data_IF_592643162275
#
_entry.id   IF_592643162275
#
_cell.length_a   1.000
_cell.length_b   1.000
_cell.length_c   1.000
_cell.angle_alpha   90.00
_cell.angle_beta   90.00
_cell.angle_gamma   90.00
#
_symmetry.space_group_name_H-M   'P 1'
#
loop_
_entity.id
_entity.type
_entity.pdbx_description
1 polymer ?
#
# COMPACT_ATOMS: atom_id res chain seq x y z
N UNK A 1 7.83 1.35 -15.94
CA UNK A 1 6.17 0.66 -15.88
C UNK A 1 5.15 0.57 -14.73
N UNK A 2 4.18 1.50 -15.59
CA UNK A 2 3.22 1.68 -14.44
C UNK A 2 2.94 0.96 -13.42
N UNK A 3 2.99 1.55 -12.20
CA UNK A 3 2.49 0.41 -11.25
C UNK A 3 0.98 0.36 -10.57
N UNK A 4 0.43 0.60 -11.74
CA UNK A 4 -1.08 0.26 -11.59
C UNK A 4 -1.46 -1.07 -11.28
N UNK A 5 -2.49 -1.42 -10.10
CA UNK A 5 -2.93 -2.70 -10.12
C UNK A 5 -3.81 -2.91 -10.85
N UNK A 6 -3.70 -3.78 -11.72
CA UNK A 6 -4.44 -4.16 -13.12
C UNK A 6 -5.88 -5.20 -11.84
N UNK A 7 -7.18 -4.27 -11.60
CA UNK A 7 -7.95 -4.78 -11.09
C UNK A 7 -9.06 -5.94 -11.69
N UNK A 8 -8.80 -5.69 -12.96
CA UNK A 8 -9.44 -7.12 -14.03
C UNK A 8 -8.62 -8.52 -13.62
N UNK A 9 -7.42 -8.83 -13.29
CA UNK A 9 -6.98 -9.50 -12.75
C UNK A 9 -6.97 -10.15 -11.32
N UNK A 10 -8.19 -9.68 -10.44
CA UNK A 10 -8.01 -9.33 -8.78
C UNK A 10 -9.20 -10.38 -8.99
N UNK A 11 -9.53 -11.66 -8.40
CA UNK A 11 -10.37 -12.82 -7.85
C UNK A 11 -11.69 -11.81 -7.28
N UNK A 12 -12.86 -12.32 -7.98
CA UNK A 12 -14.56 -11.23 -7.19
C UNK A 12 -14.44 -11.08 -5.91
N UNK A 13 -14.01 -12.64 -5.67
CA UNK A 13 -14.35 -12.84 -3.76
C UNK A 13 -12.95 -11.86 -2.48
N UNK A 14 -11.81 -11.71 -3.28
CA UNK A 14 -11.32 -10.69 -2.84
C UNK A 14 -11.51 -9.47 -3.06
N UNK A 15 -11.83 -8.50 -4.78
CA UNK A 15 -12.33 -7.60 -4.71
C UNK A 15 -13.51 -7.01 -3.75
N UNK A 16 -14.25 -7.70 -3.10
CA UNK A 16 -15.21 -7.85 -2.57
C UNK A 16 -15.17 -7.57 -0.97
N UNK A 17 -13.44 -7.66 -0.58
CA UNK A 17 -13.51 -7.33 0.95
C UNK A 17 -13.21 -6.03 0.63
N UNK A 18 -13.26 -5.20 1.87
CA UNK A 18 -12.94 -3.80 1.92
C UNK A 18 -11.42 -4.01 3.14
N UNK A 19 -10.49 -4.91 3.01
CA UNK A 19 -9.50 -5.52 3.37
C UNK A 19 -8.26 -4.98 2.91
N UNK A 20 -8.52 -3.95 1.81
CA UNK A 20 -7.33 -3.68 0.85
C UNK A 20 -6.49 -2.38 1.54
N UNK A 21 -5.13 -2.76 1.51
CA UNK A 21 -4.38 -1.88 2.08
C UNK A 21 -3.00 -1.70 0.61
N UNK A 22 -1.83 -1.04 1.17
CA UNK A 22 -0.88 -0.53 0.38
C UNK A 22 0.32 -0.89 1.41
N UNK A 23 1.71 -1.27 0.49
CA UNK A 23 2.90 -1.81 1.39
C UNK A 23 4.04 -1.22 0.90
N UNK A 24 5.00 -0.64 1.00
CA UNK A 24 6.42 -0.25 1.06
C UNK A 24 7.12 -1.18 1.17
N UNK A 25 7.94 -1.49 0.03
CA UNK A 25 9.36 -2.18 0.66
C UNK A 25 10.67 -1.29 1.17
N UNK A 26 10.98 -1.58 2.55
CA UNK A 26 12.06 -0.73 3.05
C UNK A 26 12.78 -1.48 4.00
N UNK A 27 14.28 -0.97 4.27
CA UNK A 27 14.95 -1.89 4.49
C UNK A 27 15.21 -2.34 6.19
N UNK A 28 15.07 -2.98 6.83
CA UNK A 28 14.88 -2.71 8.41
C UNK A 28 16.36 -4.26 8.45
N UNK A 29 17.34 -4.30 9.63
CA UNK A 29 18.18 -4.54 9.64
C UNK A 29 18.74 -5.45 8.54
N UNK A 30 19.35 -4.91 7.22
CA UNK A 30 20.06 -5.41 6.32
C UNK A 30 19.21 -5.56 5.32
N UNK A 31 17.87 -5.96 5.95
CA UNK A 31 16.58 -6.70 4.95
C UNK A 31 15.33 -6.24 4.52
N UNK A 32 15.39 -6.61 3.51
CA UNK A 32 14.44 -5.91 2.68
C UNK A 32 12.52 -6.21 3.03
N UNK A 33 12.24 -5.41 3.90
CA UNK A 33 10.66 -5.45 4.71
C UNK A 33 9.52 -5.26 4.21
N UNK A 34 8.49 -5.66 4.22
CA UNK A 34 6.87 -4.95 3.41
C UNK A 34 6.64 -4.57 4.88
N UNK A 35 6.40 -3.38 4.78
CA UNK A 35 5.81 -2.47 5.81
C UNK A 35 4.66 -1.89 5.23
N UNK A 36 2.90 -2.41 5.59
CA UNK A 36 1.92 -1.99 5.67
C UNK A 36 1.81 -0.51 5.62
N UNK A 37 1.19 -0.21 4.88
CA UNK A 37 1.00 1.60 4.43
C UNK A 37 -0.70 1.94 4.20
N UNK A 38 -1.65 2.80 5.51
CA UNK A 38 -2.93 3.10 4.72
C UNK A 38 -2.91 3.68 3.27
N UNK A 39 -3.48 3.46 2.33
CA UNK A 39 -4.09 3.82 1.13
C UNK A 39 -4.32 4.89 0.67
N UNK A 40 -4.24 6.22 1.74
CA UNK A 40 -5.22 7.29 1.82
C UNK A 40 -3.90 8.07 2.48
N UNK A 41 -4.12 9.69 2.04
CA UNK A 41 -3.48 10.17 2.74
C UNK A 41 -3.68 11.03 4.10
N UNK A 42 -2.86 10.76 5.05
CA UNK A 42 -2.68 10.76 6.41
C UNK A 42 -2.07 12.05 7.11
N UNK A 43 -2.89 12.57 7.78
CA UNK A 43 -1.74 13.87 8.46
C UNK A 43 -0.60 13.52 9.40
N UNK A 44 -0.63 12.39 9.60
CA UNK A 44 0.05 11.61 10.85
C UNK A 44 0.83 10.25 10.15
N UNK A 45 0.94 8.92 11.13
CA UNK A 45 1.73 7.51 10.68
C UNK A 45 0.86 7.37 9.70
N UNK A 46 1.96 6.73 8.20
CA UNK A 46 1.05 6.25 7.11
C UNK A 46 0.79 4.52 7.16
N UNK A 47 1.65 4.11 8.37
CA UNK A 47 1.64 2.82 8.23
C UNK A 47 0.41 2.33 8.53
N UNK A 48 -0.13 1.18 8.04
CA UNK A 48 -1.46 0.63 8.69
C UNK A 48 -1.29 -0.57 9.98
N UNK A 49 -1.94 -0.82 9.75
CA UNK A 49 -2.57 -2.11 11.13
C UNK A 49 -3.06 -3.18 10.35
N UNK A 50 -2.57 -4.52 10.87
CA UNK A 50 -3.26 -5.55 10.38
C UNK A 50 -4.79 -5.93 11.28
N UNK A 51 -4.85 -5.43 12.24
CA UNK A 51 -6.05 -5.36 13.49
C UNK A 51 -7.01 -4.46 13.21
N UNK A 52 -6.51 -2.75 12.37
CA UNK A 52 -7.37 -1.64 12.89
C UNK A 52 -8.49 -1.86 11.32
N UNK A 53 -9.30 -2.60 11.40
CA UNK A 53 -10.25 -2.05 9.97
C UNK A 53 -10.54 -0.99 9.86
N UNK A 54 -10.49 0.42 10.67
CA UNK A 54 -10.27 1.50 9.66
C UNK A 54 -9.21 1.63 9.27
N UNK A 55 -8.42 1.15 8.97
CA UNK A 55 -6.77 1.38 8.28
C UNK A 55 -7.13 0.66 6.81
N UNK A 56 -8.27 0.01 6.65
CA UNK A 56 -8.49 -0.53 5.05
C UNK A 56 -9.19 -0.10 4.80
N UNK A 57 -9.27 -0.19 3.08
CA UNK A 57 -10.20 0.55 2.22
C UNK A 57 -10.82 -0.58 1.44
N UNK A 58 -11.80 -0.56 0.21
CA UNK A 58 -12.23 -1.06 -0.74
C UNK A 58 -11.07 -0.88 -1.73
N UNK A 59 -11.35 -1.97 -3.16
CA UNK A 59 -10.17 -2.20 -3.90
C UNK A 59 -9.87 -1.19 -4.50
N UNK A 60 -11.25 -0.59 -5.19
CA UNK A 60 -11.22 0.67 -6.06
C UNK A 60 -10.55 1.49 -5.48
N UNK A 61 -11.06 2.29 -4.49
CA UNK A 61 -10.36 3.51 -3.49
C UNK A 61 -8.78 2.87 -3.03
N UNK A 62 -8.07 1.84 -3.06
CA UNK A 62 -6.97 1.66 -2.55
C UNK A 62 -6.38 1.75 -3.56
N UNK A 63 -6.58 1.44 -4.89
CA UNK A 63 -5.94 1.78 -6.38
C UNK A 63 -5.65 2.74 -6.84
N UNK A 64 -6.87 4.06 -6.62
CA UNK A 64 -7.21 5.19 -6.73
C UNK A 64 -6.66 5.73 -5.71
N UNK A 65 -6.38 6.07 -4.91
CA UNK A 65 -6.18 6.79 -3.98
C UNK A 65 -4.51 6.24 -2.76
N UNK A 66 -3.75 5.92 -4.16
CA UNK A 66 -2.25 5.51 -3.64
C UNK A 66 -1.66 6.88 -3.13
N UNK A 67 -0.47 6.11 -1.93
CA UNK A 67 -0.01 7.00 -0.93
C UNK A 67 1.14 7.91 -1.81
N UNK A 68 1.44 8.94 -2.17
CA UNK A 68 2.20 9.24 -2.28
C UNK A 68 4.13 9.29 -1.38
N UNK A 69 4.65 8.68 -2.34
CA UNK A 69 5.90 8.44 -1.88
C UNK A 69 6.62 9.40 -1.18
N UNK A 70 7.14 9.14 0.26
CA UNK A 70 7.52 10.32 0.80
C UNK A 70 8.68 10.89 0.37
N UNK A 71 8.74 12.04 1.19
CA UNK A 71 9.96 13.12 0.71
C UNK A 71 11.64 12.13 1.27
N UNK A 72 11.78 11.19 2.19
CA UNK A 72 12.56 10.37 2.68
C UNK A 72 12.76 8.92 1.92
N UNK A 73 11.59 8.88 1.17
CA UNK A 73 11.56 7.99 0.20
C UNK A 73 12.53 8.16 -1.35
N UNK A 74 11.92 8.96 -1.19
CA UNK A 74 12.76 10.14 -2.81
C UNK A 74 14.32 9.79 -2.95
N UNK A 75 14.41 10.20 -1.58
CA UNK A 75 15.77 10.68 -1.35
C UNK A 75 16.92 8.82 -1.36
N UNK A 76 16.66 7.86 -1.23
CA UNK A 76 16.96 6.63 -0.98
C UNK A 76 16.52 6.28 -2.58
N UNK A 77 16.06 6.69 -3.40
CA UNK A 77 15.24 5.93 -4.67
C UNK A 77 16.50 5.10 -5.41
N UNK A 78 16.35 4.18 -5.01
CA UNK A 78 16.56 2.63 -6.27
C UNK A 78 15.40 2.22 -5.65
N UNK A 79 14.69 2.43 -6.36
CA UNK A 79 13.33 1.51 -6.50
C UNK A 79 12.35 1.14 -4.69
N UNK A 80 11.85 2.03 -4.56
CA UNK A 80 10.84 1.92 -3.59
C UNK A 80 9.38 1.97 -4.14
N UNK A 81 8.98 0.51 -4.74
CA UNK A 81 8.16 0.53 -5.35
C UNK A 81 6.64 0.14 -4.06
N UNK A 82 5.80 1.12 -4.13
CA UNK A 82 4.81 0.87 -3.38
C UNK A 82 3.96 0.23 -3.93
N UNK A 83 3.28 -1.07 -3.49
CA UNK A 83 2.29 -1.90 -4.67
C UNK A 83 0.91 -1.94 -3.14
N UNK A 84 -0.51 -1.77 -3.84
CA UNK A 84 -1.49 -2.15 -3.19
C UNK A 84 -1.92 -3.76 -3.42
N UNK A 85 -2.74 -4.25 -1.64
CA UNK A 85 -2.96 -6.09 -2.06
C UNK A 85 -3.91 -5.99 -0.82
N UNK A 86 -4.40 -6.84 -1.01
CA UNK A 86 -5.63 -7.32 0.34
C UNK A 86 -4.44 -7.99 1.56
N UNK A 87 -5.26 -7.48 2.69
CA UNK A 87 -4.01 -7.69 3.83
C UNK A 87 -4.72 -8.50 4.43
#
# INVERSE_FOLDING_TARGET
MSSDIDVSLIPERLADFEQWICWQETERDGKATKVPIKPYHTNGTPNASATESGHWRDLERSARERPRPDRRDRLRAGNAHRRCGSG
#
